data_IF_782161132447
#
_entry.id   IF_782161132447
#
_cell.length_a   1.000
_cell.length_b   1.000
_cell.length_c   1.000
_cell.angle_alpha   90.00
_cell.angle_beta   90.00
_cell.angle_gamma   90.00
#
_symmetry.space_group_name_H-M   'P 1'
#
loop_
_entity.id
_entity.type
_entity.pdbx_description
1 polymer ?
#
# COMPACT_ATOMS: atom_id res chain seq x y z
N UNK A 1 41.96 -1.64 -7.76
CA UNK A 1 40.94 0.17 -8.12
C UNK A 1 39.51 -0.03 -8.28
N UNK A 2 38.81 -0.34 -7.10
CA UNK A 2 37.32 -0.80 -6.96
C UNK A 2 36.39 0.83 -7.49
N UNK A 3 35.71 1.01 -8.41
CA UNK A 3 34.92 1.42 -8.70
C UNK A 3 34.13 1.50 -8.33
N UNK A 4 33.47 1.91 -7.04
CA UNK A 4 32.42 2.45 -7.04
C UNK A 4 31.06 2.34 -7.36
N UNK A 5 30.15 1.20 -7.54
CA UNK A 5 28.97 1.04 -8.01
C UNK A 5 28.44 2.35 -7.00
N UNK A 6 27.71 3.09 -7.85
CA UNK A 6 26.79 4.20 -6.91
C UNK A 6 25.05 3.46 -7.14
N UNK A 7 24.96 2.95 -6.30
CA UNK A 7 23.65 2.23 -5.84
C UNK A 7 22.60 3.27 -5.97
N UNK A 8 22.00 2.74 -7.26
CA UNK A 8 20.61 3.62 -7.34
C UNK A 8 19.39 2.87 -6.42
N UNK A 9 19.33 3.76 -5.42
CA UNK A 9 17.68 3.14 -4.80
C UNK A 9 16.74 2.85 -5.72
N UNK A 10 16.42 1.92 -6.29
CA UNK A 10 15.44 1.96 -7.23
C UNK A 10 14.29 2.23 -6.47
N UNK A 11 13.63 3.43 -6.64
CA UNK A 11 11.74 3.69 -6.31
C UNK A 11 11.07 2.34 -6.55
N UNK A 12 10.48 1.91 -6.24
CA UNK A 12 9.47 0.92 -7.23
C UNK A 12 8.37 1.18 -7.47
N UNK A 13 7.97 1.15 -8.35
CA UNK A 13 6.84 1.72 -9.59
C UNK A 13 5.76 0.71 -8.61
N UNK A 14 4.59 1.37 -7.93
CA UNK A 14 3.28 0.95 -7.63
C UNK A 14 2.30 0.83 -9.35
N UNK A 15 2.21 -0.58 -9.18
CA UNK A 15 0.74 -0.51 -10.43
C UNK A 15 -0.56 -1.16 -9.69
N UNK A 16 -1.17 -0.22 -9.51
CA UNK A 16 -2.38 -0.34 -8.88
C UNK A 16 -3.41 0.85 -9.92
N UNK A 17 -3.84 -0.31 -10.66
CA UNK A 17 -5.21 0.39 -11.67
C UNK A 17 -6.43 0.87 -10.25
N UNK A 18 -6.28 1.83 -10.09
CA UNK A 18 -8.30 2.31 -9.06
C UNK A 18 -8.93 2.59 -10.24
N UNK A 19 -10.03 1.41 -10.29
CA UNK A 19 -11.19 1.71 -10.73
C UNK A 19 -12.15 2.18 -9.15
N UNK A 20 -12.37 3.60 -9.57
CA UNK A 20 -13.62 4.43 -9.36
C UNK A 20 -14.78 4.47 -9.27
N UNK A 21 -15.15 3.76 -8.29
CA UNK A 21 -16.75 3.16 -8.26
C UNK A 21 -17.87 4.35 -8.07
N UNK A 22 -18.65 5.02 -9.24
CA UNK A 22 -18.90 5.61 -8.72
C UNK A 22 -20.41 5.74 -8.16
N UNK A 23 -20.80 6.69 -7.08
CA UNK A 23 -21.80 6.39 -6.38
C UNK A 23 -23.14 7.01 -7.17
N UNK A 24 -23.90 6.05 -7.41
CA UNK A 24 -25.21 6.94 -7.89
C UNK A 24 -26.00 7.40 -6.46
N UNK A 25 -26.79 8.17 -6.60
CA UNK A 25 -27.08 8.78 -5.63
C UNK A 25 -29.16 8.64 -5.87
N UNK A 26 -29.41 7.83 -4.95
CA UNK A 26 -30.77 6.85 -4.46
C UNK A 26 -31.77 8.16 -4.22
N UNK A 27 -32.46 8.17 -5.31
CA UNK A 27 -33.58 9.12 -4.60
C UNK A 27 -34.59 8.32 -3.71
N UNK A 28 -34.92 9.18 -2.76
CA UNK A 28 -36.43 8.66 -2.09
C UNK A 28 -37.77 8.54 -2.10
N UNK A 29 -38.36 7.43 -1.54
CA UNK A 29 -39.72 7.20 -1.67
C UNK A 29 -39.96 6.76 -0.63
N UNK A 30 -40.96 7.58 0.01
CA UNK A 30 -41.87 7.05 1.33
C UNK A 30 -42.66 6.46 0.48
N UNK A 31 -43.02 5.10 1.79
CA UNK A 31 -44.24 4.31 1.73
C UNK A 31 -43.92 3.86 3.17
N UNK A 32 -45.45 3.72 3.66
CA UNK A 32 -45.83 3.14 5.21
C UNK A 32 -46.06 1.89 5.97
N UNK A 33 -45.65 1.10 6.86
CA UNK A 33 -46.74 0.64 8.17
C UNK A 33 -46.43 -0.96 7.55
N UNK A 34 -46.06 -1.27 8.33
CA UNK A 34 -46.83 -2.57 9.53
C UNK A 34 -46.54 -4.17 9.27
N UNK A 35 -46.29 -4.57 10.46
CA UNK A 35 -46.71 -6.18 11.06
C UNK A 35 -46.44 -7.27 10.12
N UNK A 36 -45.81 -7.99 11.84
CA UNK A 36 -45.06 -9.65 11.46
C UNK A 36 -43.92 -9.67 12.25
N UNK A 37 -43.64 -10.50 12.98
CA UNK A 37 -42.81 -11.69 13.68
C UNK A 37 -42.24 -12.85 12.68
N UNK A 38 -41.06 -13.10 12.78
CA UNK A 38 -40.35 -13.87 12.51
C UNK A 38 -38.98 -14.56 13.10
N UNK A 39 -38.63 -15.09 13.65
CA UNK A 39 -37.24 -15.46 14.28
C UNK A 39 -36.35 -16.03 12.94
N UNK A 40 -35.21 -15.44 12.69
CA UNK A 40 -33.92 -16.39 12.39
C UNK A 40 -32.84 -16.12 13.12
N UNK A 41 -32.63 -17.12 13.54
CA UNK A 41 -30.67 -17.26 13.48
C UNK A 41 -29.89 -16.38 13.73
N UNK A 42 -29.39 -16.29 14.85
CA UNK A 42 -28.01 -15.54 15.14
C UNK A 42 -27.07 -16.17 14.15
N UNK A 43 -26.50 -15.07 13.20
CA UNK A 43 -25.05 -15.15 12.66
C UNK A 43 -24.27 -15.19 13.78
N UNK A 44 -23.38 -16.17 13.85
CA UNK A 44 -22.54 -16.64 14.70
C UNK A 44 -21.12 -14.73 13.93
N UNK A 45 -20.89 -13.80 14.89
CA UNK A 45 -20.26 -13.21 14.15
C UNK A 45 -19.01 -13.42 13.64
N UNK A 46 -18.32 -13.53 12.62
CA UNK A 46 -17.34 -13.95 11.86
C UNK A 46 -15.99 -13.41 13.44
N UNK A 47 -15.03 -13.84 13.81
CA UNK A 47 -14.22 -13.61 14.44
C UNK A 47 -13.98 -12.19 14.16
N UNK A 48 -13.85 -11.32 14.76
CA UNK A 48 -13.20 -9.74 15.19
C UNK A 48 -11.52 -10.06 14.23
N UNK A 49 -10.93 -9.86 13.12
CA UNK A 49 -9.83 -9.88 12.73
C UNK A 49 -8.59 -9.01 13.71
N UNK A 50 -7.93 -9.59 14.55
CA UNK A 50 -6.95 -9.27 15.30
C UNK A 50 -6.24 -7.92 14.57
N UNK A 51 -6.84 -6.86 15.40
CA UNK A 51 -6.34 -5.20 14.62
C UNK A 51 -4.77 -5.35 14.68
N UNK A 52 -4.11 -4.69 13.79
CA UNK A 52 -2.67 -4.60 14.15
C UNK A 52 -2.39 -3.45 15.15
N UNK A 53 -1.89 -3.65 16.27
CA UNK A 53 -1.70 -2.69 17.47
C UNK A 53 -1.19 -1.32 16.95
N UNK A 54 -1.60 -0.18 17.41
CA UNK A 54 -1.37 1.23 17.16
C UNK A 54 0.42 1.23 17.02
N UNK A 55 1.09 0.79 17.92
CA UNK A 55 2.56 0.73 17.53
C UNK A 55 2.85 -0.16 16.54
N UNK A 56 2.24 -0.88 16.18
CA UNK A 56 3.04 -2.17 14.59
C UNK A 56 2.30 -1.06 13.38
N UNK A 57 1.40 -0.46 13.83
CA UNK A 57 0.84 0.46 12.25
C UNK A 57 2.05 1.51 11.64
N UNK A 58 2.46 2.23 12.72
CA UNK A 58 3.33 3.20 12.65
C UNK A 58 4.97 2.37 12.55
N UNK A 59 5.02 1.19 12.37
CA UNK A 59 6.09 0.27 12.34
C UNK A 59 6.30 0.08 10.91
N UNK A 60 4.90 -0.33 10.53
CA UNK A 60 4.58 -0.86 9.41
C UNK A 60 5.00 0.51 8.27
N UNK A 61 4.59 1.45 8.49
CA UNK A 61 4.49 2.64 7.77
C UNK A 61 6.02 2.94 7.38
N UNK A 62 6.95 2.87 8.67
CA UNK A 62 8.54 2.94 8.60
C UNK A 62 9.14 1.95 7.44
N UNK A 63 8.64 0.97 7.80
CA UNK A 63 9.25 0.14 6.84
C UNK A 63 8.81 0.25 5.51
N UNK A 64 7.74 0.51 4.74
CA UNK A 64 7.26 1.21 3.78
C UNK A 64 8.16 2.19 3.25
N UNK A 65 8.31 3.45 3.80
CA UNK A 65 9.54 3.96 3.62
C UNK A 65 10.93 3.87 3.37
N UNK A 66 11.25 2.74 4.08
CA UNK A 66 12.20 2.30 3.92
C UNK A 66 12.46 1.81 2.80
N UNK A 67 11.46 0.68 2.47
CA UNK A 67 11.25 0.03 0.37
C UNK A 67 10.69 1.43 -0.19
N UNK A 68 10.46 1.87 -0.29
CA UNK A 68 9.67 3.28 -1.51
C UNK A 68 10.72 3.99 -0.96
N UNK A 69 11.55 4.47 0.06
CA UNK A 69 12.72 5.75 -0.13
C UNK A 69 14.07 5.42 0.43
N UNK A 70 13.66 4.41 1.04
CA UNK A 70 15.16 4.03 1.56
C UNK A 70 15.55 5.13 2.57
N UNK A 71 14.77 5.46 3.30
CA UNK A 71 14.46 6.40 4.42
C UNK A 71 13.64 5.63 5.68
N UNK A 72 13.80 5.74 7.00
CA UNK A 72 13.13 5.48 8.04
C UNK A 72 11.67 6.19 8.58
N UNK A 73 11.52 7.10 7.61
CA UNK A 73 10.25 7.75 8.64
C UNK A 73 9.62 7.97 6.78
N UNK A 74 7.70 7.79 7.04
CA UNK A 74 7.61 8.50 5.47
C UNK A 74 7.68 9.34 4.99
N UNK A 75 8.08 9.80 3.64
CA UNK A 75 8.67 10.78 3.02
C UNK A 75 7.49 11.51 2.27
N UNK A 76 6.58 12.49 3.12
CA UNK A 76 5.61 13.26 2.85
C UNK A 76 5.66 14.22 1.31
N UNK A 77 7.10 14.67 1.68
CA UNK A 77 6.63 16.09 0.37
C UNK A 77 7.77 15.03 -0.96
N UNK A 78 8.08 14.32 -0.66
CA UNK A 78 8.27 14.01 -1.93
C UNK A 78 8.04 13.77 -3.20
N UNK A 79 8.58 13.85 -4.19
CA UNK A 79 8.10 14.32 -5.45
C UNK A 79 9.22 14.21 -6.93
N UNK A 80 8.89 13.82 -7.57
CA UNK A 80 10.03 13.18 -8.48
C UNK A 80 8.73 12.57 -10.14
N UNK A 81 9.49 13.31 -11.32
CA UNK A 81 9.13 12.42 -12.29
C UNK A 81 10.05 11.16 -12.78
N UNK A 82 9.86 9.81 -12.53
CA UNK A 82 10.52 9.11 -12.66
C UNK A 82 10.46 8.27 -14.13
N UNK A 83 9.84 9.05 -15.19
CA UNK A 83 9.74 8.56 -16.56
C UNK A 83 9.09 7.15 -16.56
N UNK A 84 8.52 6.56 -15.66
CA UNK A 84 7.89 5.37 -15.47
C UNK A 84 6.54 4.99 -16.21
N UNK A 85 5.74 6.20 -16.13
CA UNK A 85 4.03 6.32 -17.04
C UNK A 85 3.53 6.49 -15.62
N UNK A 86 4.24 7.09 -14.99
CA UNK A 86 3.08 7.42 -13.19
C UNK A 86 2.97 9.33 -13.73
N UNK A 87 3.59 9.64 -14.77
CA UNK A 87 3.60 11.68 -14.74
C UNK A 87 4.57 11.70 -13.17
N UNK A 88 4.30 12.58 -12.39
CA UNK A 88 4.93 12.47 -10.89
C UNK A 88 4.67 11.37 -10.06
N UNK A 89 5.52 10.95 -9.66
CA UNK A 89 5.42 9.89 -8.11
C UNK A 89 5.23 10.88 -7.38
N UNK A 90 4.63 10.62 -6.19
CA UNK A 90 4.71 11.70 -5.01
C UNK A 90 4.10 11.45 -3.55
N UNK A 91 4.55 11.75 -2.68
CA UNK A 91 4.02 11.50 -1.09
C UNK A 91 4.46 10.01 -0.52
N UNK A 92 3.80 9.46 0.78
CA UNK A 92 4.68 8.62 0.85
C UNK A 92 4.51 7.02 0.36
N UNK A 93 3.54 7.01 -0.20
CA UNK A 93 3.49 5.71 -1.01
C UNK A 93 3.56 6.13 -2.42
N UNK A 94 4.16 6.57 -2.87
CA UNK A 94 4.03 7.08 -4.51
C UNK A 94 2.78 7.68 -5.24
N UNK A 95 1.86 8.02 -4.58
CA UNK A 95 0.85 8.59 -5.92
C UNK A 95 1.09 9.21 -7.00
N UNK A 96 0.25 8.94 -8.19
CA UNK A 96 0.53 8.83 -9.01
C UNK A 96 -0.36 10.16 -9.86
N UNK A 97 0.25 10.93 -10.57
CA UNK A 97 -0.54 11.96 -11.07
C UNK A 97 -1.13 11.86 -12.21
N UNK A 98 -0.89 10.81 -13.26
CA UNK A 98 -1.59 9.87 -14.20
C UNK A 98 -2.51 8.95 -14.05
N UNK A 99 -2.73 8.41 -12.40
CA UNK A 99 -3.30 6.82 -12.11
C UNK A 99 -4.85 7.34 -11.41
N UNK A 100 -5.15 9.12 -11.25
CA UNK A 100 -5.90 9.85 -10.27
C UNK A 100 -6.10 9.55 -8.75
N UNK A 101 -5.27 8.56 -7.66
CA UNK A 101 -4.76 8.32 -6.99
C UNK A 101 -4.30 10.00 -6.00
N UNK A 102 -3.27 10.36 -7.10
CA UNK A 102 -3.05 12.12 -6.61
C UNK A 102 -4.03 12.93 -6.37
N UNK A 103 -4.71 12.78 -7.74
CA UNK A 103 -6.08 14.16 -7.77
C UNK A 103 -7.01 13.40 -6.75
N UNK A 104 -7.40 12.25 -6.31
CA UNK A 104 -8.15 11.95 -5.24
C UNK A 104 -7.62 12.25 -3.62
N UNK A 105 -6.09 12.15 -3.23
CA UNK A 105 -5.24 12.64 -2.21
C UNK A 105 -5.81 14.25 -1.84
N UNK A 106 -5.54 14.67 -3.22
CA UNK A 106 -5.84 16.65 -3.44
C UNK A 106 -6.86 16.93 -3.70
N UNK A 107 -8.13 15.97 -3.60
CA UNK A 107 -9.62 16.44 -3.56
C UNK A 107 -10.00 16.23 -1.91
N UNK A 108 -9.38 15.33 -1.44
CA UNK A 108 -9.51 15.16 -0.05
C UNK A 108 -9.45 16.21 0.33
N UNK A 109 -7.34 16.56 0.43
CA UNK A 109 -7.00 17.71 0.95
C UNK A 109 -7.78 18.95 0.77
N UNK A 110 -8.42 19.15 -0.41
CA UNK A 110 -9.52 20.39 -0.60
C UNK A 110 -10.62 20.50 0.36
N UNK A 111 -10.85 19.02 0.73
CA UNK A 111 -12.00 19.37 1.92
C UNK A 111 -11.84 19.55 3.03
N UNK A 112 -10.54 18.76 3.62
CA UNK A 112 -10.21 19.04 4.69
C UNK A 112 -9.67 20.33 5.09
N UNK A 113 -8.78 21.22 3.88
CA UNK A 113 -8.00 22.20 4.04
C UNK A 113 -8.71 23.14 3.44
N UNK A 114 -9.96 23.97 2.74
CA UNK A 114 -10.08 24.99 1.98
C UNK A 114 -9.49 25.94 1.63
N UNK A 115 -9.15 26.04 0.06
CA UNK A 115 -7.91 27.25 -0.32
C UNK A 115 -6.39 26.67 0.11
N UNK A 116 -6.09 25.61 0.55
CA UNK A 116 -4.32 25.24 0.64
C UNK A 116 -4.07 25.51 -0.59
N UNK A 117 -2.93 25.29 -0.33
CA UNK A 117 -1.77 25.84 -1.75
C UNK A 117 -1.88 24.66 -3.19
N UNK A 118 -2.22 23.51 -3.31
CA UNK A 118 -2.56 22.12 -3.95
C UNK A 118 -4.17 22.13 -4.63
N UNK A 119 -5.02 23.26 -4.02
CA UNK A 119 -6.06 23.10 -4.56
C UNK A 119 -6.71 23.56 -6.55
N UNK A 120 -5.72 24.76 -6.24
CA UNK A 120 -5.72 25.18 -8.07
C UNK A 120 -5.01 24.45 -8.95
N UNK A 121 -4.59 22.88 -8.12
CA UNK A 121 -4.14 21.81 -9.20
C UNK A 121 -5.64 21.38 -9.92
N UNK A 122 -6.19 21.47 -8.94
CA UNK A 122 -6.96 20.11 -8.99
C UNK A 122 -7.76 19.62 -10.85
N UNK A 123 -8.22 20.92 -11.67
CA UNK A 123 -8.47 20.57 -12.94
C UNK A 123 -7.50 20.13 -14.02
N UNK A 124 -6.40 20.28 -13.57
CA UNK A 124 -4.82 19.81 -14.24
C UNK A 124 -4.88 18.73 -13.96
N UNK A 125 -5.19 18.11 -12.41
CA UNK A 125 -4.80 16.61 -12.14
C UNK A 125 -6.21 15.87 -12.38
N UNK A 126 -7.28 16.50 -12.86
CA UNK A 126 -8.42 15.76 -13.54
C UNK A 126 -8.28 15.20 -14.67
N UNK A 127 -7.75 16.32 -15.27
CA UNK A 127 -7.46 16.12 -17.02
C UNK A 127 -6.53 15.08 -17.44
N UNK A 128 -5.03 14.94 -16.36
CA UNK A 128 -4.41 14.15 -16.45
C UNK A 128 -4.47 12.72 -16.57
N UNK A 129 -5.59 12.13 -14.70
CA UNK A 129 -6.23 11.11 -14.61
C UNK A 129 -7.16 10.39 -15.85
N UNK A 130 -7.93 11.80 -16.11
CA UNK A 130 -8.98 10.89 -17.09
C UNK A 130 -8.48 10.57 -18.49
N UNK A 131 -7.39 10.89 -19.01
CA UNK A 131 -6.43 10.62 -19.96
C UNK A 131 -5.61 9.55 -20.23
N UNK A 132 -5.23 9.31 -18.42
CA UNK A 132 -4.11 8.65 -18.56
C UNK A 132 -2.72 9.15 -18.75
N UNK A 133 -2.47 10.70 -18.91
CA UNK A 133 -1.74 11.69 -19.17
C UNK A 133 -0.44 11.37 -18.28
N UNK A 134 0.83 11.31 -18.92
CA UNK A 134 2.04 11.85 -17.85
C UNK A 134 2.83 13.29 -17.88
N UNK A 135 2.02 13.77 -18.53
CA UNK A 135 2.51 15.34 -18.77
C UNK A 135 2.62 16.58 -17.21
N UNK A 136 3.92 15.86 -16.85
CA UNK A 136 4.52 16.88 -15.72
C UNK A 136 4.20 18.11 -15.72
N UNK A 137 4.53 18.35 -17.34
CA UNK A 137 4.46 20.26 -17.81
C UNK A 137 3.24 21.10 -17.58
N UNK A 138 2.22 20.30 -17.92
CA UNK A 138 0.74 21.02 -17.69
C UNK A 138 0.61 21.89 -15.99
N UNK A 139 1.09 20.42 -14.97
CA UNK A 139 1.15 20.88 -13.93
C UNK A 139 2.06 22.60 -13.32
N UNK A 140 3.00 22.78 -14.39
CA UNK A 140 4.08 23.45 -14.21
C UNK A 140 4.79 23.49 -12.95
N UNK A 141 5.74 23.84 -13.44
CA UNK A 141 6.97 24.52 -12.59
C UNK A 141 6.78 24.27 -10.75
N UNK A 142 5.72 24.90 -10.57
CA UNK A 142 5.19 25.67 -9.13
C UNK A 142 4.74 24.32 -8.26
N UNK A 143 4.19 23.38 -8.96
CA UNK A 143 3.90 22.11 -8.66
C UNK A 143 4.50 21.54 -7.27
N UNK A 144 5.42 21.13 -7.96
CA UNK A 144 6.36 21.09 -6.91
C UNK A 144 6.95 21.34 -5.43
N UNK A 145 7.06 22.28 -6.46
CA UNK A 145 7.00 23.32 -4.45
C UNK A 145 5.93 23.13 -3.69
N UNK A 146 5.06 23.60 -4.28
CA UNK A 146 3.73 23.47 -3.43
C UNK A 146 3.59 22.43 -3.08
N UNK A 147 3.49 21.37 -3.88
CA UNK A 147 3.28 20.00 -2.82
C UNK A 147 4.65 20.03 -1.52
N UNK A 148 5.62 20.15 -1.82
CA UNK A 148 6.64 20.48 -0.54
C UNK A 148 6.25 21.39 0.71
N UNK A 149 5.88 22.36 -0.01
CA UNK A 149 4.73 23.17 1.15
C UNK A 149 3.46 22.76 1.45
N UNK A 150 2.61 21.80 1.11
CA UNK A 150 1.82 20.81 1.89
C UNK A 150 1.74 20.46 2.75
N UNK A 151 3.33 19.46 2.07
CA UNK A 151 3.62 18.33 3.06
C UNK A 151 4.51 18.57 4.43
N UNK A 152 4.04 20.28 4.48
CA UNK A 152 4.65 20.52 6.03
C UNK A 152 2.90 21.24 7.04
N UNK A 153 2.16 20.49 6.34
CA UNK A 153 0.52 20.69 6.71
C UNK A 153 0.68 19.34 7.50
N UNK A 154 0.27 19.31 8.71
CA UNK A 154 0.11 17.86 9.55
C UNK A 154 -1.50 17.50 8.90
N UNK A 155 -2.17 18.03 8.21
CA UNK A 155 -3.50 17.68 7.75
C UNK A 155 -3.11 16.96 6.43
N UNK A 156 -2.20 17.56 5.40
CA UNK A 156 -1.99 16.73 4.51
C UNK A 156 -1.42 15.24 4.30
N UNK A 157 0.12 15.22 5.68
CA UNK A 157 0.45 14.51 5.64
C UNK A 157 -0.32 13.31 6.75
N UNK A 158 -1.74 13.69 6.83
CA UNK A 158 -2.35 12.43 7.73
C UNK A 158 -3.25 12.01 6.48
N UNK A 159 -3.63 12.61 5.63
CA UNK A 159 -4.79 12.21 4.70
C UNK A 159 -3.46 11.20 3.54
N UNK A 160 -2.15 11.89 3.59
CA UNK A 160 -1.32 10.29 2.60
C UNK A 160 -1.22 9.41 3.51
N UNK A 161 -1.02 9.18 4.53
CA UNK A 161 -1.59 8.10 5.76
C UNK A 161 -2.66 7.31 5.26
N UNK A 162 -3.93 7.97 5.70
CA UNK A 162 -5.20 7.53 5.77
C UNK A 162 -5.33 6.93 3.79
N UNK A 163 -5.01 7.58 2.90
CA UNK A 163 -5.60 7.15 1.55
C UNK A 163 -4.84 6.32 1.49
N UNK A 164 -3.49 5.72 1.64
CA UNK A 164 -2.39 5.00 1.96
C UNK A 164 -2.92 3.40 2.57
N UNK A 165 -3.77 3.46 4.04
CA UNK A 165 -4.16 2.27 4.49
C UNK A 165 -5.53 1.94 4.27
N UNK A 166 -6.68 2.69 3.91
CA UNK A 166 -7.94 2.44 3.17
C UNK A 166 -7.54 1.56 1.84
N UNK A 167 -6.86 2.38 0.83
CA UNK A 167 -5.94 1.64 -0.11
C UNK A 167 -5.49 0.18 -0.20
N UNK A 168 -4.38 0.33 0.73
CA UNK A 168 -3.64 -1.10 0.98
C UNK A 168 -4.11 -2.07 2.56
N UNK A 169 -3.65 -1.41 3.02
CA UNK A 169 -3.48 -1.70 4.90
C UNK A 169 -4.83 -2.47 5.48
N UNK A 170 -6.11 -1.82 4.89
CA UNK A 170 -7.38 -2.11 5.46
C UNK A 170 -7.69 -3.60 4.20
N UNK A 171 -7.14 -3.92 3.03
CA UNK A 171 -7.36 -4.96 2.38
C UNK A 171 -6.45 -6.04 2.94
N UNK A 172 -5.36 -5.96 2.96
CA UNK A 172 -4.70 -6.41 4.18
C UNK A 172 -5.12 -7.45 4.96
N UNK A 173 -5.70 -6.15 5.84
CA UNK A 173 -6.27 -6.68 7.48
C UNK A 173 -7.31 -7.83 6.96
N UNK A 174 -8.06 -7.38 6.09
CA UNK A 174 -9.56 -7.81 5.62
C UNK A 174 -9.05 -9.47 5.22
N UNK A 175 -7.83 -9.46 4.22
CA UNK A 175 -7.06 -10.58 3.82
C UNK A 175 -6.69 -11.45 5.37
N UNK A 176 -6.02 -11.45 5.99
CA UNK A 176 -5.04 -11.80 7.00
C UNK A 176 -6.00 -12.09 7.94
N UNK A 177 -7.45 -11.12 7.88
CA UNK A 177 -8.52 -11.83 9.28
C UNK A 177 -8.99 -13.41 8.52
N UNK A 178 -9.09 -13.68 7.18
CA UNK A 178 -9.41 -14.56 6.36
C UNK A 178 -8.80 -15.73 6.51
N UNK A 179 -7.37 -15.44 6.41
CA UNK A 179 -6.31 -17.10 6.18
C UNK A 179 -5.90 -16.82 7.85
N UNK A 180 -6.41 -16.54 8.75
CA UNK A 180 -6.07 -16.54 9.87
C UNK A 180 -4.60 -15.93 10.61
N UNK A 181 -4.09 -15.11 9.68
CA UNK A 181 -2.62 -14.64 10.16
C UNK A 181 -2.91 -13.55 11.31
N UNK A 182 -2.28 -13.87 12.42
CA UNK A 182 -2.49 -13.22 13.36
C UNK A 182 -1.19 -12.40 14.04
N UNK A 183 0.31 -12.66 13.77
CA UNK A 183 1.18 -11.95 13.50
C UNK A 183 1.68 -10.40 13.22
N UNK A 184 1.80 -9.24 13.83
CA UNK A 184 1.62 -8.14 13.15
C UNK A 184 2.93 -8.45 11.91
N UNK A 185 3.73 -9.50 11.72
CA UNK A 185 4.83 -9.50 10.66
C UNK A 185 3.80 -10.00 9.36
N UNK A 186 3.22 -11.23 9.73
CA UNK A 186 2.42 -11.69 8.72
C UNK A 186 1.80 -10.88 8.09
N UNK A 187 0.94 -9.59 9.22
CA UNK A 187 0.00 -8.78 8.20
C UNK A 187 0.96 -7.43 7.40
N UNK A 188 2.13 -7.27 7.86
CA UNK A 188 3.49 -6.23 7.03
C UNK A 188 3.51 -7.29 5.92
N UNK A 189 3.48 -8.41 5.83
CA UNK A 189 4.12 -9.48 4.53
C UNK A 189 2.53 -9.27 3.36
N UNK A 190 1.20 -8.70 4.13
CA UNK A 190 -0.05 -8.85 3.25
C UNK A 190 -0.02 -7.34 2.78
N UNK A 191 0.40 -6.09 3.45
CA UNK A 191 0.47 -4.97 3.40
C UNK A 191 1.42 -4.23 2.40
N UNK A 192 2.23 -4.54 2.56
CA UNK A 192 3.69 -4.99 1.54
C UNK A 192 3.58 -5.29 0.07
N UNK A 193 2.70 -6.35 0.35
CA UNK A 193 2.36 -7.15 -1.03
C UNK A 193 1.21 -6.27 -1.41
N UNK A 194 0.01 -5.78 -0.87
CA UNK A 194 -0.88 -5.26 -1.43
C UNK A 194 -0.68 -4.01 -2.04
N UNK A 195 0.28 -3.53 -1.44
CA UNK A 195 0.80 -1.45 -1.93
C UNK A 195 1.86 -2.23 -3.07
N UNK A 196 2.67 -2.89 -3.36
CA UNK A 196 3.58 -3.04 -4.69
C UNK A 196 2.73 -3.90 -5.46
N UNK A 197 2.10 -4.83 -5.53
CA UNK A 197 1.47 -5.94 -6.45
C UNK A 197 0.26 -6.34 -6.37
N UNK A 198 -0.10 -4.96 -6.04
CA UNK A 198 -1.96 -4.82 -5.84
C UNK A 198 -2.76 -5.55 -4.79
N UNK A 199 -3.86 -4.85 -4.46
CA UNK A 199 -5.04 -5.36 -3.41
C UNK A 199 -6.18 -6.50 -3.68
N UNK A 200 -6.14 -5.88 -5.35
CA UNK A 200 -7.68 -6.69 -5.81
C UNK A 200 -7.75 -8.34 -5.99
N UNK A 201 -8.61 -9.01 -6.29
CA UNK A 201 -8.56 -10.39 -6.44
C UNK A 201 -8.34 -10.46 -8.42
N UNK A 202 -8.67 -9.23 -8.92
CA UNK A 202 -8.26 -10.00 -10.35
C UNK A 202 -6.74 -9.73 -10.40
N UNK A 203 -5.92 -9.03 -9.43
CA UNK A 203 -4.32 -8.97 -9.84
C UNK A 203 -3.36 -9.87 -9.74
N UNK A 204 -3.24 -10.31 -11.37
CA UNK A 204 -3.08 -11.85 -12.22
C UNK A 204 -1.45 -11.99 -11.07
N UNK A 205 -0.63 -11.63 -10.66
CA UNK A 205 0.19 -11.17 -9.19
C UNK A 205 -0.11 -10.68 -7.73
N UNK A 206 -1.16 -10.61 -8.10
CA UNK A 206 -1.11 -9.50 -6.58
C UNK A 206 -1.33 -10.39 -5.52
N UNK A 207 -1.91 -9.39 -4.19
CA UNK A 207 -1.82 -10.06 -2.65
C UNK A 207 -2.55 -11.37 -2.72
N UNK A 208 -3.93 -11.05 -3.27
CA UNK A 208 -4.81 -12.31 -2.81
C UNK A 208 -3.95 -13.67 -3.88
N UNK A 209 -4.06 -13.87 -5.28
CA UNK A 209 -3.87 -14.02 -5.90
C UNK A 209 -2.47 -14.99 -5.34
N UNK A 210 -1.34 -14.19 -4.75
CA UNK A 210 -0.54 -14.87 -4.05
C UNK A 210 -0.80 -15.73 -2.39
N UNK A 211 -1.89 -15.40 -1.72
CA UNK A 211 -2.39 -16.18 -0.97
C UNK A 211 -2.60 -17.76 -1.40
N UNK A 212 -3.89 -17.64 -2.36
CA UNK A 212 -4.31 -18.59 -2.78
C UNK A 212 -3.53 -19.67 -3.63
N UNK A 213 -2.16 -19.11 -4.31
CA UNK A 213 -1.53 -20.15 -4.37
C UNK A 213 -0.57 -20.48 -2.96
N UNK A 214 -0.90 -20.09 -2.15
CA UNK A 214 0.22 -20.74 -0.84
C UNK A 214 -0.73 -21.47 -0.09
N UNK A 215 -2.48 -21.42 -0.18
CA UNK A 215 -3.36 -22.15 0.35
C UNK A 215 -2.91 -23.13 -0.69
N UNK A 216 -3.34 -23.51 -1.80
CA UNK A 216 -2.80 -24.72 -2.48
C UNK A 216 -1.57 -25.63 -2.47
N UNK A 217 -0.53 -24.80 -2.22
CA UNK A 217 0.34 -25.45 -2.21
C UNK A 217 0.63 -25.90 -0.38
N UNK A 218 -0.01 -25.51 0.11
CA UNK A 218 0.16 -25.79 1.82
C UNK A 218 -1.19 -26.97 2.17
N UNK A 219 -2.08 -27.60 1.36
CA UNK A 219 -3.31 -27.51 1.73
C UNK A 219 -3.96 -27.19 2.87
N UNK A 220 -4.33 -25.44 2.27
CA UNK A 220 -4.38 -24.39 3.49
C UNK A 220 -3.73 -23.64 3.98
N UNK A 221 -4.90 -22.81 4.84
CA UNK A 221 -4.00 -21.50 5.65
C UNK A 221 -3.99 -21.95 7.53
N UNK A 222 -3.57 -20.46 7.69
CA UNK A 222 -3.69 -20.33 9.33
C UNK A 222 -4.93 -20.62 9.66
N UNK A 223 -5.99 -19.83 9.37
CA UNK A 223 -7.49 -20.56 9.55
C UNK A 223 -7.98 -21.81 9.86
N UNK A 224 -7.10 -22.81 9.23
CA UNK A 224 -7.68 -23.98 8.99
C UNK A 224 -6.06 -25.19 9.73
N UNK A 225 -5.55 -24.19 10.04
CA UNK A 225 -5.08 -25.23 11.13
C UNK A 225 -3.17 -25.12 11.12
N UNK A 226 -2.53 -24.58 9.35
CA UNK A 226 -1.48 -24.14 8.68
C UNK A 226 -0.67 -23.43 9.92
N UNK A 227 0.36 -23.71 10.14
CA UNK A 227 1.59 -22.79 10.83
C UNK A 227 1.35 -21.51 10.25
N UNK A 228 1.45 -20.38 11.18
CA UNK A 228 1.62 -19.37 10.42
C UNK A 228 3.01 -18.90 9.78
N UNK A 229 4.08 -19.43 10.30
CA UNK A 229 5.25 -19.11 9.86
C UNK A 229 5.67 -20.17 8.65
N UNK A 230 5.17 -21.21 8.66
CA UNK A 230 5.22 -21.88 7.26
C UNK A 230 4.34 -21.84 6.30
N UNK A 231 3.30 -20.97 6.44
CA UNK A 231 2.85 -20.11 5.45
C UNK A 231 2.83 -18.58 5.27
N UNK A 232 3.95 -18.31 5.80
CA UNK A 232 4.13 -16.56 5.28
C UNK A 232 5.82 -16.93 5.02
N UNK A 233 6.74 -18.01 5.27
CA UNK A 233 7.39 -18.49 4.57
C UNK A 233 7.61 -19.19 3.24
N UNK A 234 5.82 -19.45 3.01
CA UNK A 234 6.17 -20.07 1.85
C UNK A 234 4.73 -18.79 0.90
N UNK A 235 4.34 -18.26 1.48
CA UNK A 235 3.71 -16.83 0.92
C UNK A 235 4.92 -16.13 0.20
N UNK A 236 6.23 -15.47 0.81
CA UNK A 236 7.08 -15.23 0.80
C UNK A 236 7.54 -15.65 -0.56
N UNK A 237 8.09 -16.88 -0.75
CA UNK A 237 8.37 -17.49 -1.90
C UNK A 237 7.70 -17.55 -3.00
N UNK A 238 6.45 -17.92 -3.12
CA UNK A 238 5.31 -17.44 -4.22
C UNK A 238 5.46 -15.75 -4.37
N UNK A 239 5.59 -15.09 -3.70
CA UNK A 239 5.43 -13.84 -3.62
C UNK A 239 6.84 -13.43 -4.96
N UNK A 240 8.01 -13.87 -4.23
CA UNK A 240 9.49 -14.13 -4.98
C UNK A 240 9.38 -14.25 -6.44
N UNK A 241 8.87 -15.32 -6.67
CA UNK A 241 8.64 -16.28 -8.13
C UNK A 241 7.73 -15.17 -8.73
N UNK A 242 6.14 -13.85 -8.37
CA UNK A 242 5.50 -13.29 -9.18
C UNK A 242 6.52 -12.03 -9.43
N UNK A 243 7.38 -11.62 -8.54
CA UNK A 243 8.02 -10.24 -8.56
C UNK A 243 9.28 -10.49 -9.88
N UNK A 244 9.93 -11.84 -9.83
CA UNK A 244 10.93 -11.91 -10.95
C UNK A 244 10.36 -12.50 -12.26
N UNK A 245 8.83 -12.97 -12.31
CA UNK A 245 8.48 -13.50 -13.32
C UNK A 245 6.87 -12.58 -13.88
N UNK A 246 6.43 -11.31 -13.87
CA UNK A 246 5.36 -10.36 -13.27
C UNK A 246 4.81 -10.56 -14.62
N UNK A 247 3.20 -11.19 -14.03
CA UNK A 247 2.27 -10.94 -15.53
C UNK A 247 1.77 -9.47 -15.73
N UNK A 248 2.00 -8.85 -14.60
CA UNK A 248 1.83 -7.00 -14.84
C UNK A 248 2.33 -6.25 -15.54
N UNK A 249 2.05 -5.80 -16.86
CA UNK A 249 2.39 -5.25 -17.81
C UNK A 249 3.95 -4.36 -17.73
N UNK A 250 4.83 -3.97 -18.42
CA UNK A 250 5.76 -3.01 -18.20
C UNK A 250 6.47 -3.52 -17.00
N UNK A 251 6.12 -4.69 -15.79
CA UNK A 251 6.93 -5.17 -14.58
C UNK A 251 7.85 -5.51 -14.42
N UNK A 252 8.37 -5.83 -15.98
CA UNK A 252 8.99 -7.07 -16.17
C UNK A 252 10.96 -6.66 -16.03
N UNK A 253 11.12 -5.42 -15.65
CA UNK A 253 12.59 -4.59 -15.46
C UNK A 253 12.38 -4.44 -14.24
N UNK A 254 11.71 -4.02 -13.34
CA UNK A 254 11.52 -3.26 -11.96
C UNK A 254 11.30 -4.35 -11.13
N UNK A 255 10.24 -5.06 -10.87
CA UNK A 255 9.62 -6.17 -9.86
C UNK A 255 10.56 -6.85 -9.48
N UNK A 256 11.87 -7.48 -10.40
CA UNK A 256 12.92 -8.24 -10.40
C UNK A 256 14.16 -7.87 -9.53
N UNK A 257 14.26 -6.34 -9.06
CA UNK A 257 14.82 -5.67 -8.79
C UNK A 257 14.13 -5.45 -7.24
N UNK A 258 13.24 -5.58 -7.02
CA UNK A 258 12.70 -5.16 -5.84
C UNK A 258 12.24 -6.30 -4.68
N UNK A 259 12.89 -7.66 -5.68
CA UNK A 259 12.47 -9.14 -4.79
C UNK A 259 13.23 -8.92 -3.37
N UNK A 260 14.01 -8.00 -3.19
CA UNK A 260 15.26 -7.85 -1.35
C UNK A 260 14.01 -7.16 -0.76
N UNK A 261 12.63 -6.33 -0.86
CA UNK A 261 11.65 -6.49 0.11
C UNK A 261 11.08 -7.86 0.74
N UNK A 262 10.61 -8.55 -0.23
CA UNK A 262 10.21 -9.91 0.43
C UNK A 262 10.99 -10.86 1.11
N UNK A 263 12.44 -10.44 0.91
CA UNK A 263 13.39 -11.50 1.44
C UNK A 263 13.53 -10.69 3.09
N UNK A 264 13.63 -9.26 3.30
CA UNK A 264 13.43 -8.46 3.75
C UNK A 264 12.64 -8.83 5.43
N UNK A 265 11.49 -8.82 4.31
CA UNK A 265 10.45 -9.70 5.66
C UNK A 265 10.81 -11.06 6.29
N UNK A 266 11.09 -11.88 4.85
CA UNK A 266 11.49 -13.04 5.47
C UNK A 266 13.08 -13.37 6.34
N UNK A 267 13.73 -12.44 6.07
CA UNK A 267 14.71 -12.21 7.66
C UNK A 267 14.37 -11.71 8.86
N UNK A 268 13.20 -10.75 8.85
CA UNK A 268 12.53 -10.56 9.86
C UNK A 268 11.67 -11.68 10.58
N UNK A 269 11.19 -12.66 9.77
CA UNK A 269 11.12 -13.90 10.63
C UNK A 269 11.64 -14.75 11.19
N UNK A 270 12.94 -14.76 10.38
CA UNK A 270 13.99 -16.22 10.56
C UNK A 270 14.52 -15.23 12.13
N UNK A 271 14.78 -14.54 12.42
CA UNK A 271 15.14 -13.48 13.50
C UNK A 271 13.97 -13.79 14.92
N UNK A 272 12.77 -14.71 14.61
CA UNK A 272 11.47 -14.28 14.92
C UNK A 272 11.14 -12.88 15.78
N UNK A 273 11.23 -11.69 14.64
CA UNK A 273 10.56 -10.37 14.87
C UNK A 273 9.55 -10.21 14.52
N UNK A 274 8.26 -10.87 15.27
CA UNK A 274 7.05 -11.07 14.36
C UNK A 274 6.05 -10.36 15.12
N UNK A 275 6.46 -9.26 15.80
CA UNK A 275 5.62 -8.05 16.46
C UNK A 275 6.03 -6.92 16.50
N UNK A 276 6.72 -6.58 15.46
CA UNK A 276 7.26 -5.86 14.78
C UNK A 276 7.91 -4.75 15.42
N UNK A 277 8.74 -5.07 16.67
CA UNK A 277 9.14 -4.40 17.61
C UNK A 277 10.33 -3.41 17.29
N UNK A 278 10.46 -2.25 17.74
CA UNK A 278 11.76 -1.64 17.61
C UNK A 278 12.90 -1.73 18.55
N UNK A 279 14.52 -1.89 18.64
CA UNK A 279 15.20 -1.52 17.16
C UNK A 279 14.85 -2.16 16.48
N UNK A 280 14.67 -2.13 14.50
CA UNK A 280 14.23 -3.27 14.08
C UNK A 280 14.72 -2.94 12.72
N UNK A 281 15.65 -3.58 12.24
CA UNK A 281 16.37 -3.44 11.21
C UNK A 281 15.60 -4.22 9.81
N UNK A 282 15.91 -3.60 9.13
CA UNK A 282 15.17 -4.01 7.83
C UNK A 282 16.63 -4.35 6.60
N UNK A 283 16.71 -5.68 6.54
CA UNK A 283 17.93 -5.77 5.91
C UNK A 283 18.02 -6.32 4.47
N UNK A 284 18.58 -7.22 3.83
CA UNK A 284 18.47 -7.14 2.20
C UNK A 284 19.35 -6.28 1.76
N UNK A 285 19.45 -5.86 0.82
CA UNK A 285 19.85 -4.33 0.30
C UNK A 285 19.65 -3.37 0.85
N UNK A 286 18.54 -2.86 1.93
CA UNK A 286 18.31 -1.80 2.69
C UNK A 286 19.39 -1.17 3.35
N UNK A 287 19.02 -2.46 4.56
CA UNK A 287 20.24 -2.28 5.77
C UNK A 287 20.31 -0.90 6.68
N UNK A 288 18.68 -1.00 6.61
CA UNK A 288 18.40 0.62 7.65
C UNK A 288 17.42 -0.44 9.10
N UNK A 289 18.13 0.72 9.89
CA UNK A 289 17.26 0.61 11.71
C UNK A 289 16.82 1.47 11.45
N UNK A 290 15.12 1.09 12.02
CA UNK A 290 14.16 2.22 12.55
C UNK A 290 14.19 1.86 14.43
N UNK A 291 14.56 3.15 14.89
CA UNK A 291 15.00 2.71 16.09
C UNK A 291 13.62 3.09 16.99
N UNK A 292 13.40 3.56 16.63
CA UNK A 292 11.52 4.19 16.99
C UNK A 292 10.44 4.30 15.62
N UNK A 293 9.33 3.54 15.67
CA UNK A 293 8.26 4.18 14.85
C UNK A 293 7.74 5.61 14.55
N UNK A 294 8.58 5.99 13.49
CA UNK A 294 8.26 7.42 13.38
C UNK A 294 9.24 8.88 14.33
N UNK A 295 10.41 7.92 14.28
CA UNK A 295 11.28 9.14 15.27
C UNK A 295 12.18 10.42 13.80
#
# INVERSE_FOLDING_TARGET
MELTRMRRTLLVVLGAVLTLGGCTSGTAGQGNQADGADKAGGAAGAPAAPAAGPAAILMMDDITAVFENGATVPQYGYITDLHDGCGYTAGWVGFCSQSGDMLGLVTSYNAAAPHNVLAKYTPVLQRLADSGSEDTGALGGAFVRDWKKAALDPTFRRLQIRVGHDTYLAPAVKLGAREGVKSQLGLENLFDTALMMGQGADDCDGMVKIAQETDEALGGNPASGVNEAQWLARFNAVRQKHMKHPCTPDRQNDWPQAVDRSRALQELADRGAWDLKGPLTVGADFRRTINRPQD
#
